data_IF_117743091967
#
_entry.id   IF_117743091967
#
_cell.length_a   1.000
_cell.length_b   1.000
_cell.length_c   1.000
_cell.angle_alpha   90.00
_cell.angle_beta   90.00
_cell.angle_gamma   90.00
#
_symmetry.space_group_name_H-M   'P 1'
#
loop_
_entity.id
_entity.type
_entity.pdbx_description
1 polymer ?
#
# COMPACT_ATOMS: atom_id res chain seq x y z
N UNK A 1 -3.27 15.81 2.96
CA UNK A 1 -2.24 14.45 2.69
C UNK A 1 -2.11 14.19 1.32
N UNK A 2 -2.90 14.33 0.08
CA UNK A 2 -2.84 14.16 -1.14
C UNK A 2 -1.65 15.19 -1.70
N UNK A 3 -1.59 16.18 -1.26
CA UNK A 3 -0.34 16.92 -1.73
C UNK A 3 1.18 16.43 -1.52
N UNK A 4 1.14 16.38 -0.51
CA UNK A 4 2.28 15.44 0.49
C UNK A 4 2.76 14.71 -0.25
N UNK A 5 1.83 13.37 -0.84
CA UNK A 5 1.93 12.32 -1.19
C UNK A 5 2.88 12.42 -3.04
N UNK A 6 2.06 13.45 -3.59
CA UNK A 6 2.28 13.94 -4.68
C UNK A 6 3.94 14.60 -4.92
N UNK A 7 4.41 15.64 -3.39
CA UNK A 7 5.46 16.33 -3.14
C UNK A 7 6.60 15.65 -2.68
N UNK A 8 6.29 14.33 -2.10
CA UNK A 8 7.02 13.17 -1.75
C UNK A 8 7.79 12.26 -3.36
N UNK A 9 6.58 12.13 -4.12
CA UNK A 9 6.59 10.79 -5.41
C UNK A 9 6.97 11.49 -6.61
N UNK A 10 6.84 12.89 -7.15
CA UNK A 10 7.41 13.89 -7.52
C UNK A 10 8.16 13.36 -8.65
N UNK A 11 9.35 13.15 -7.92
CA UNK A 11 10.41 12.93 -8.10
C UNK A 11 11.16 12.03 -8.59
N UNK A 12 9.94 10.97 -8.32
CA UNK A 12 10.49 8.98 -8.47
C UNK A 12 9.85 8.97 -10.27
N UNK A 13 10.32 8.03 -11.09
CA UNK A 13 10.09 7.41 -12.06
C UNK A 13 9.36 6.52 -11.76
N UNK A 14 8.82 6.46 -13.55
CA UNK A 14 7.18 5.56 -13.29
C UNK A 14 7.39 4.35 -13.11
N UNK A 15 8.46 3.88 -13.13
CA UNK A 15 9.24 2.41 -12.88
C UNK A 15 9.69 2.37 -11.39
N UNK A 16 9.70 3.15 -10.59
CA UNK A 16 9.78 3.61 -8.89
C UNK A 16 8.87 3.63 -8.54
N UNK A 17 7.95 4.69 -9.60
CA UNK A 17 6.71 4.14 -8.57
C UNK A 17 5.88 2.73 -8.55
N UNK A 18 6.07 2.11 -9.80
CA UNK A 18 5.50 1.17 -10.00
C UNK A 18 6.22 -0.35 -9.10
N UNK A 19 7.40 -0.20 -9.34
CA UNK A 19 8.24 -0.85 -7.93
C UNK A 19 7.70 -0.67 -6.23
N UNK A 20 7.09 0.70 -6.12
CA UNK A 20 6.98 0.95 -4.38
C UNK A 20 5.65 0.04 -4.58
N UNK A 21 4.48 0.54 -5.71
CA UNK A 21 2.86 -0.02 -5.62
C UNK A 21 2.44 -1.25 -5.52
N UNK A 22 4.04 -2.11 -6.31
CA UNK A 22 3.31 -3.55 -6.64
C UNK A 22 4.24 -4.55 -5.04
N UNK A 23 4.62 -3.75 -3.97
CA UNK A 23 4.51 -3.75 -2.49
C UNK A 23 3.89 -4.11 -1.18
N UNK A 24 2.52 -3.55 -2.39
CA UNK A 24 1.96 -3.33 -0.75
C UNK A 24 1.24 -4.28 -0.41
N UNK A 25 1.20 -4.93 0.58
CA UNK A 25 0.45 -6.62 0.75
C UNK A 25 -0.85 -6.69 0.20
N UNK A 26 -1.97 -6.10 0.13
CA UNK A 26 -3.06 -6.42 -1.00
C UNK A 26 -2.39 -6.97 -2.32
N UNK A 27 -1.76 -6.47 -2.50
CA UNK A 27 -1.07 -6.72 -3.99
C UNK A 27 -0.27 -7.91 -4.24
N UNK A 28 0.67 -7.92 -3.27
CA UNK A 28 1.57 -9.15 -2.97
C UNK A 28 0.61 -10.39 -2.78
N UNK A 29 -0.55 -10.36 -2.19
CA UNK A 29 -0.89 -11.64 -1.47
C UNK A 29 -1.93 -11.99 -2.65
N UNK A 30 -2.46 -11.21 -3.63
CA UNK A 30 -3.41 -11.42 -4.35
C UNK A 30 -3.31 -11.66 -5.72
N UNK A 31 -3.61 -13.32 -5.88
CA UNK A 31 -3.28 -14.01 -7.43
C UNK A 31 -3.50 -12.87 -8.48
N UNK A 32 -2.83 -12.85 -9.67
CA UNK A 32 -3.11 -12.09 -10.81
C UNK A 32 -4.10 -11.96 -11.44
N UNK A 33 -4.77 -10.68 -11.56
CA UNK A 33 -6.12 -10.60 -12.32
C UNK A 33 -7.44 -11.67 -11.21
N UNK A 34 -7.58 -11.91 -10.05
CA UNK A 34 -7.93 -12.01 -8.70
C UNK A 34 -8.32 -10.26 -8.23
N UNK A 35 -9.87 -10.87 -7.65
CA UNK A 35 -10.06 -9.47 -6.65
C UNK A 35 -9.61 -9.66 -5.72
N UNK A 36 -9.20 -8.10 -5.43
CA UNK A 36 -8.28 -7.71 -4.10
C UNK A 36 -9.49 -7.85 -2.57
N UNK A 37 -9.29 -8.59 -1.62
CA UNK A 37 -10.55 -8.79 -0.71
C UNK A 37 -10.00 -7.33 0.31
N UNK A 38 -11.34 -6.57 0.31
CA UNK A 38 -10.96 -5.37 1.65
C UNK A 38 -10.79 -5.90 2.68
N UNK A 39 -10.66 -6.90 2.86
CA UNK A 39 -10.10 -7.37 4.31
C UNK A 39 -8.64 -7.34 4.67
N UNK A 40 -7.95 -7.45 3.32
CA UNK A 40 -6.40 -7.27 3.38
C UNK A 40 -6.31 -5.75 3.69
N UNK A 41 -6.88 -4.63 3.29
CA UNK A 41 -6.62 -3.12 3.64
C UNK A 41 -6.60 -3.26 5.38
N UNK A 42 -6.61 -4.28 6.66
CA UNK A 42 -6.58 -3.97 7.86
C UNK A 42 -5.11 -4.33 8.04
N UNK A 43 -4.28 -5.13 7.29
CA UNK A 43 -3.06 -6.10 7.30
C UNK A 43 -2.04 -5.42 6.55
N UNK A 44 -2.60 -3.97 6.01
CA UNK A 44 -1.31 -3.12 5.63
C UNK A 44 -0.69 -2.75 6.14
N UNK A 45 0.35 -2.63 6.40
CA UNK A 45 2.08 -2.46 7.36
C UNK A 45 2.43 -0.83 6.50
N UNK A 46 2.88 -0.10 7.97
CA UNK A 46 4.40 1.00 7.40
C UNK A 46 5.23 0.03 5.99
N UNK A 47 5.20 1.43 4.86
CA UNK A 47 4.72 2.66 4.71
C UNK A 47 3.74 2.77 4.01
N UNK A 48 2.93 1.67 3.62
CA UNK A 48 1.90 1.84 3.10
C UNK A 48 0.35 2.07 3.48
N UNK A 49 0.34 2.21 4.72
CA UNK A 49 -0.60 2.49 5.90
C UNK A 49 -0.68 3.95 6.43
N UNK A 50 -1.48 4.78 6.81
CA UNK A 50 -1.37 5.68 7.40
C UNK A 50 -1.89 5.20 9.08
N UNK A 51 -2.58 3.92 9.38
CA UNK A 51 -2.90 3.44 10.36
C UNK A 51 -2.34 2.15 10.74
N UNK A 52 -1.23 2.25 11.64
CA UNK A 52 -1.11 0.35 12.04
C UNK A 52 -2.49 0.45 13.15
N UNK A 53 -3.38 -0.76 12.67
CA UNK A 53 -3.77 -1.61 13.30
C UNK A 53 -3.45 -2.85 14.16
N UNK A 54 -3.44 -2.75 15.36
CA UNK A 54 -2.89 -3.34 16.20
C UNK A 54 -3.76 -4.95 16.09
N UNK A 55 -3.07 -6.07 16.52
CA UNK A 55 -3.78 -6.96 15.74
C UNK A 55 -3.91 -8.00 16.94
N UNK A 56 -3.38 -7.07 18.22
CA UNK A 56 -3.86 -7.60 19.57
C UNK A 56 -5.25 -7.09 20.19
N UNK A 57 -5.67 -5.93 19.84
CA UNK A 57 -6.67 -5.17 20.24
C UNK A 57 -7.96 -6.09 20.70
N UNK A 58 -8.12 -6.54 21.43
CA UNK A 58 -9.10 -7.77 21.86
C UNK A 58 -10.40 -6.36 22.61
#
# INVERSE_FOLDING_TARGET
VIDRVIEQMSDWSATAISEYSHKDLPWEVTDEGKEISYELAFYRELPYSVRVYDENED
#
